data_IF_606005903537
#
_entry.id   IF_606005903537
#
_cell.length_a   1.000
_cell.length_b   1.000
_cell.length_c   1.000
_cell.angle_alpha   90.00
_cell.angle_beta   90.00
_cell.angle_gamma   90.00
#
_symmetry.space_group_name_H-M   'P 1'
#
loop_
_entity.id
_entity.type
_entity.pdbx_description
1 polymer ?
#
# COMPACT_ATOMS: atom_id res chain seq x y z
N UNK A 1 24.14 -47.50 -35.22
CA UNK A 1 23.82 -46.52 -34.27
C UNK A 1 23.46 -45.18 -34.49
N UNK A 2 22.28 -45.00 -34.00
CA UNK A 2 21.56 -44.01 -34.53
C UNK A 2 22.01 -42.93 -33.76
N UNK A 3 22.50 -41.83 -33.58
CA UNK A 3 22.45 -40.79 -32.62
C UNK A 3 21.61 -39.94 -32.49
N UNK A 4 21.07 -39.83 -31.65
CA UNK A 4 19.83 -38.91 -30.92
C UNK A 4 20.33 -37.34 -30.86
N UNK A 5 19.79 -36.96 -31.13
CA UNK A 5 20.09 -35.16 -31.06
C UNK A 5 18.88 -34.76 -30.29
N UNK A 6 19.19 -34.38 -28.64
CA UNK A 6 18.88 -34.37 -27.78
C UNK A 6 18.58 -32.71 -28.81
N UNK A 7 17.21 -32.55 -28.44
CA UNK A 7 17.26 -30.54 -29.14
C UNK A 7 16.76 -29.96 -27.78
N UNK A 8 17.62 -29.62 -26.90
CA UNK A 8 17.27 -28.59 -25.05
C UNK A 8 16.36 -27.55 -26.28
N UNK A 9 15.40 -27.74 -26.09
CA UNK A 9 14.27 -26.60 -26.12
C UNK A 9 14.57 -25.37 -24.97
N UNK A 10 15.07 -24.41 -24.97
CA UNK A 10 15.21 -23.50 -23.74
C UNK A 10 13.91 -22.95 -24.00
N UNK A 11 13.02 -23.09 -23.30
CA UNK A 11 11.46 -22.10 -23.30
C UNK A 11 11.82 -20.64 -22.51
N UNK A 12 12.25 -19.64 -23.30
CA UNK A 12 12.06 -18.11 -22.77
C UNK A 12 11.16 -18.03 -22.51
N UNK A 13 10.85 -18.60 -21.43
CA UNK A 13 8.98 -17.66 -20.82
C UNK A 13 9.30 -16.46 -21.23
N UNK A 14 8.63 -15.21 -22.02
CA UNK A 14 8.29 -14.14 -22.21
C UNK A 14 7.93 -13.59 -20.82
N UNK A 15 8.76 -13.44 -20.16
CA UNK A 15 8.35 -12.55 -18.40
C UNK A 15 7.77 -11.10 -18.90
N UNK A 16 6.93 -10.85 -18.20
CA UNK A 16 6.39 -9.19 -18.53
C UNK A 16 6.79 -8.52 -17.53
N UNK A 17 7.61 -7.47 -17.19
CA UNK A 17 8.39 -7.37 -16.28
C UNK A 17 6.92 -6.62 -15.42
N UNK A 18 5.94 -6.19 -15.56
CA UNK A 18 4.66 -5.86 -14.62
C UNK A 18 4.22 -7.51 -13.78
N UNK A 19 4.23 -8.36 -14.75
CA UNK A 19 3.75 -9.37 -13.94
C UNK A 19 4.72 -10.51 -12.75
N UNK A 20 6.41 -9.93 -13.04
CA UNK A 20 6.64 -10.90 -12.17
C UNK A 20 6.60 -9.16 -10.94
N UNK A 21 6.69 -8.42 -11.12
CA UNK A 21 6.77 -7.25 -9.83
C UNK A 21 5.44 -7.23 -9.15
N UNK A 22 4.28 -7.41 -10.10
CA UNK A 22 2.73 -8.10 -9.66
C UNK A 22 2.91 -9.23 -8.24
N UNK A 23 3.58 -10.60 -8.85
CA UNK A 23 3.78 -11.76 -8.44
C UNK A 23 4.17 -11.45 -6.99
N UNK A 24 5.43 -10.66 -7.24
CA UNK A 24 6.28 -10.28 -5.87
C UNK A 24 5.44 -9.40 -4.61
N UNK A 25 4.27 -8.69 -5.11
CA UNK A 25 3.50 -8.06 -4.23
C UNK A 25 2.55 -9.25 -3.51
N UNK A 26 2.50 -10.10 -3.83
CA UNK A 26 1.90 -12.01 -3.02
C UNK A 26 2.36 -11.93 -1.77
N UNK A 27 4.00 -11.71 -1.30
CA UNK A 27 4.53 -12.05 -0.26
C UNK A 27 4.49 -11.21 0.26
N UNK A 28 4.09 -10.08 0.11
CA UNK A 28 4.05 -8.73 1.27
C UNK A 28 2.95 -9.01 2.20
N UNK A 29 3.74 -8.34 3.54
CA UNK A 29 2.49 -8.53 4.84
C UNK A 29 3.34 -9.84 5.49
N UNK A 30 4.21 -11.18 5.08
CA UNK A 30 3.99 -12.24 5.75
C UNK A 30 5.53 -11.98 6.03
N UNK A 31 6.20 -12.57 7.15
CA UNK A 31 7.16 -12.65 7.64
C UNK A 31 7.34 -13.70 8.53
N UNK A 32 8.44 -14.80 8.77
CA UNK A 32 8.71 -15.66 9.56
C UNK A 32 10.34 -15.52 10.17
N UNK A 33 10.63 -15.93 11.58
CA UNK A 33 11.55 -16.13 11.95
C UNK A 33 11.47 -16.93 13.30
N UNK A 34 12.47 -18.05 13.06
CA UNK A 34 12.10 -19.76 13.77
C UNK A 34 10.91 -19.62 14.28
N UNK A 35 10.28 -19.33 15.32
CA UNK A 35 9.27 -19.91 16.06
C UNK A 35 8.11 -18.88 15.48
N UNK A 36 8.46 -18.22 15.09
CA UNK A 36 7.68 -16.75 15.16
C UNK A 36 6.92 -16.78 13.71
N UNK A 37 5.43 -16.84 13.32
CA UNK A 37 5.19 -16.50 11.95
C UNK A 37 3.87 -15.14 11.91
N UNK A 38 4.15 -14.31 11.37
CA UNK A 38 3.29 -13.32 11.16
C UNK A 38 2.88 -13.06 9.94
N UNK A 39 1.59 -13.00 9.70
CA UNK A 39 0.72 -12.62 8.56
C UNK A 39 0.02 -11.59 8.47
N UNK A 40 0.14 -10.40 7.85
CA UNK A 40 -1.03 -9.14 7.71
C UNK A 40 -2.00 -10.04 6.65
N UNK A 41 -3.35 -9.48 7.14
CA UNK A 41 -4.52 -9.67 6.06
C UNK A 41 -4.25 -8.95 4.88
N UNK A 42 -4.41 -9.10 3.71
CA UNK A 42 -4.74 -8.69 2.40
C UNK A 42 -3.14 -7.61 2.02
N UNK A 43 -2.06 -8.16 2.89
CA UNK A 43 -0.55 -7.72 2.77
C UNK A 43 -0.93 -5.79 2.82
N UNK A 44 -1.80 -5.27 3.75
CA UNK A 44 -2.31 -4.24 3.99
C UNK A 44 -0.72 -3.18 4.60
N UNK A 45 0.08 -4.02 5.15
CA UNK A 45 1.36 -3.25 5.50
C UNK A 45 3.21 -4.31 5.30
N UNK A 46 3.95 -3.37 5.04
CA UNK A 46 5.17 -4.39 4.68
C UNK A 46 5.82 -4.56 6.21
N UNK A 47 6.21 -5.76 6.02
CA UNK A 47 7.01 -6.01 7.28
C UNK A 47 8.72 -5.37 6.95
N UNK A 48 9.21 -4.58 7.67
CA UNK A 48 10.37 -4.01 7.68
C UNK A 48 11.37 -4.41 8.62
N UNK A 49 10.46 -5.29 9.89
CA UNK A 49 11.84 -5.83 10.82
C UNK A 49 11.13 -7.25 11.82
N UNK A 50 11.28 -8.60 11.61
CA UNK A 50 11.07 -9.36 12.68
C UNK A 50 11.94 -9.93 13.07
N UNK A 51 12.01 -9.17 14.37
CA UNK A 51 13.10 -10.08 15.15
C UNK A 51 13.05 -10.59 16.57
N UNK A 52 13.63 -11.02 17.20
CA UNK A 52 13.53 -11.54 18.94
C UNK A 52 12.52 -10.31 19.45
N UNK A 53 10.91 -10.82 19.79
CA UNK A 53 10.24 -10.05 20.57
C UNK A 53 10.27 -8.08 19.91
N UNK A 54 10.35 -8.38 18.84
CA UNK A 54 10.01 -7.22 18.00
C UNK A 54 9.73 -7.75 16.85
N UNK A 55 8.19 -6.12 16.72
CA UNK A 55 7.85 -6.17 14.83
C UNK A 55 8.11 -4.61 14.61
N UNK A 56 8.49 -4.74 13.25
CA UNK A 56 8.26 -3.23 12.79
C UNK A 56 7.92 -3.31 11.32
N UNK A 57 5.99 -2.63 11.21
CA UNK A 57 5.50 -2.67 10.16
C UNK A 57 5.05 -0.99 9.22
N UNK A 58 5.48 -1.07 8.35
CA UNK A 58 4.59 0.04 7.30
C UNK A 58 3.10 -0.42 7.02
N UNK A 59 2.35 0.65 7.54
CA UNK A 59 0.95 0.17 7.45
C UNK A 59 0.50 1.28 5.93
N UNK A 60 -0.45 0.04 5.21
CA UNK A 60 -0.82 0.77 4.08
C UNK A 60 -2.35 1.09 3.98
N UNK A 61 -3.25 0.57 5.34
CA UNK A 61 -4.53 1.17 5.41
C UNK A 61 -5.05 1.61 6.87
N UNK A 62 -6.01 2.12 7.09
CA UNK A 62 -6.37 3.05 8.69
C UNK A 62 -6.31 1.30 9.58
N UNK A 63 -6.68 0.44 9.13
CA UNK A 63 -7.03 -0.60 9.88
C UNK A 63 -6.18 -1.97 9.25
N UNK A 64 -5.53 -2.44 10.54
CA UNK A 64 -4.70 -3.68 9.98
C UNK A 64 -5.15 -4.90 10.86
N UNK A 65 -5.33 -5.99 9.96
CA UNK A 65 -5.58 -7.00 11.08
C UNK A 65 -4.52 -8.37 11.01
N UNK A 66 -3.58 -8.31 11.92
CA UNK A 66 -2.87 -9.62 11.74
C UNK A 66 -2.81 -10.28 12.44
N UNK A 67 -2.08 -11.74 12.35
CA UNK A 67 -2.35 -12.99 12.78
C UNK A 67 -0.77 -13.17 12.97
N UNK A 68 -0.42 -13.49 14.81
CA UNK A 68 0.70 -13.57 14.57
C UNK A 68 0.83 -15.24 15.48
N UNK A 69 1.51 -15.79 14.95
CA UNK A 69 1.78 -17.12 15.91
C UNK A 69 3.01 -16.90 16.12
N UNK A 70 3.27 -17.15 18.08
CA UNK A 70 4.12 -17.38 18.56
C UNK A 70 4.26 -18.66 19.20
N UNK A 71 5.79 -19.16 19.31
CA UNK A 71 5.72 -20.75 19.66
C UNK A 71 6.60 -20.38 21.03
N UNK A 72 6.50 -21.65 21.68
CA UNK A 72 7.17 -22.15 23.01
C UNK A 72 7.93 -21.35 23.58
N UNK A 73 8.94 -20.67 22.74
CA UNK A 73 10.72 -20.07 22.97
C UNK A 73 9.91 -18.59 22.90
N UNK A 74 9.34 -18.04 22.01
CA UNK A 74 9.22 -17.21 21.55
C UNK A 74 7.93 -15.93 22.93
N UNK A 75 7.44 -16.67 23.98
CA UNK A 75 6.45 -15.69 24.32
C UNK A 75 7.13 -14.93 25.31
N UNK A 76 6.84 -13.60 25.23
CA UNK A 76 6.98 -12.62 25.97
C UNK A 76 6.19 -11.37 26.04
N UNK A 77 7.13 -10.23 26.36
CA UNK A 77 6.39 -8.86 25.78
C UNK A 77 7.05 -7.99 24.33
N UNK A 78 6.32 -8.24 23.56
CA UNK A 78 6.51 -8.25 21.95
C UNK A 78 6.28 -6.10 21.96
N UNK A 79 7.62 -6.22 21.46
CA UNK A 79 7.95 -4.63 20.67
C UNK A 79 7.12 -4.30 19.76
N UNK A 80 5.74 -4.26 19.65
CA UNK A 80 5.11 -4.04 18.16
C UNK A 80 5.11 -2.26 17.70
N UNK A 81 5.97 -2.22 16.87
CA UNK A 81 5.69 -0.99 15.89
C UNK A 81 5.65 -0.37 14.69
N UNK A 82 4.18 0.01 14.68
CA UNK A 82 3.43 0.60 13.26
C UNK A 82 3.92 2.01 12.78
N UNK A 83 4.43 1.82 11.45
CA UNK A 83 4.35 3.13 11.17
C UNK A 83 3.09 3.44 9.97
N UNK A 84 3.44 4.64 9.56
CA UNK A 84 1.87 5.00 8.72
C UNK A 84 0.67 4.58 9.36
N UNK A 85 0.94 5.12 10.38
CA UNK A 85 -0.60 4.76 11.28
C UNK A 85 -1.52 5.67 11.59
N UNK A 86 -2.61 5.62 11.51
CA UNK A 86 -3.57 6.68 12.49
C UNK A 86 -3.56 7.19 13.98
N UNK A 87 -3.10 8.32 13.84
CA UNK A 87 -2.58 8.73 15.27
C UNK A 87 -3.88 8.74 16.53
N UNK A 88 -4.90 8.43 16.31
CA UNK A 88 -6.32 7.75 17.38
C UNK A 88 -5.98 6.23 17.05
N UNK A 89 -5.41 5.19 16.62
CA UNK A 89 -5.26 3.84 16.34
C UNK A 89 -4.78 3.15 17.88
N UNK A 90 -5.29 2.32 18.31
CA UNK A 90 -5.65 1.46 19.31
C UNK A 90 -5.55 0.20 18.51
N UNK A 91 -4.58 -0.55 18.99
CA UNK A 91 -3.82 -1.95 18.89
C UNK A 91 -4.77 -3.02 20.48
N UNK A 92 -5.57 -3.91 19.96
CA UNK A 92 -6.44 -4.46 20.26
C UNK A 92 -6.22 -6.31 20.32
N UNK A 93 -6.00 -7.46 21.20
CA UNK A 93 -5.75 -8.27 21.30
C UNK A 93 -6.38 -9.25 22.66
N UNK A 94 -7.01 -10.15 21.56
CA UNK A 94 -7.72 -11.15 23.42
C UNK A 94 -8.97 -10.39 23.74
N UNK A 95 -9.36 -9.16 23.18
CA UNK A 95 -10.26 -8.53 24.07
C UNK A 95 -9.90 -6.76 24.79
N UNK A 96 -7.94 -7.18 24.72
CA UNK A 96 -7.36 -6.37 25.26
C UNK A 96 -7.22 -4.92 24.72
N UNK A 97 -7.07 -3.61 24.97
CA UNK A 97 -6.51 -2.31 24.24
C UNK A 97 -5.34 -2.02 24.58
N UNK A 98 -4.30 -1.95 23.69
CA UNK A 98 -2.96 -1.52 24.36
C UNK A 98 -2.53 -0.03 23.53
N UNK A 99 -2.29 0.64 24.77
CA UNK A 99 -2.29 1.99 24.50
C UNK A 99 -0.87 1.89 24.03
N UNK A 100 -0.81 2.98 22.77
CA UNK A 100 0.00 3.99 21.92
C UNK A 100 1.23 4.38 23.13
N UNK A 101 2.87 4.20 22.89
CA UNK A 101 3.79 5.04 23.93
C UNK A 101 3.48 6.50 23.40
N UNK A 102 3.57 7.73 24.49
CA UNK A 102 3.29 9.11 24.30
C UNK A 102 3.80 9.81 24.20
N UNK A 103 4.89 9.23 23.37
CA UNK A 103 5.90 10.42 23.10
C UNK A 103 6.17 9.83 21.15
N UNK A 104 5.79 9.09 20.48
CA UNK A 104 5.18 8.78 19.26
C UNK A 104 4.92 9.85 18.37
N UNK A 105 5.88 9.85 17.28
CA UNK A 105 5.39 10.94 16.23
C UNK A 105 3.55 10.46 15.96
N UNK A 106 3.21 11.24 15.85
CA UNK A 106 1.78 11.18 15.41
C UNK A 106 1.00 9.97 14.47
N UNK A 107 2.28 9.47 13.29
CA UNK A 107 2.00 8.42 12.34
C UNK A 107 2.60 7.27 12.91
N UNK A 108 3.21 6.88 14.02
CA UNK A 108 3.72 5.95 14.56
C UNK A 108 3.11 5.56 15.28
N UNK A 109 3.13 4.26 15.70
CA UNK A 109 2.38 3.62 17.04
C UNK A 109 3.29 2.50 17.60
N UNK A 110 3.87 2.92 18.62
CA UNK A 110 4.36 1.44 19.57
C UNK A 110 3.80 1.13 20.90
N UNK A 111 3.64 0.04 20.91
CA UNK A 111 3.11 -1.06 21.75
C UNK A 111 4.21 -1.90 22.47
N UNK A 112 3.86 -2.40 23.55
CA UNK A 112 4.29 -3.19 24.51
C UNK A 112 3.16 -4.18 24.55
N UNK A 113 3.26 -5.49 23.90
CA UNK A 113 2.14 -6.63 24.13
C UNK A 113 2.60 -7.85 24.59
N UNK A 114 1.99 -8.48 25.74
CA UNK A 114 2.31 -9.64 26.51
C UNK A 114 1.67 -10.95 25.59
N UNK A 115 2.63 -11.62 25.00
CA UNK A 115 2.04 -12.60 23.94
C UNK A 115 2.39 -14.14 24.65
N UNK A 116 1.55 -14.97 25.06
CA UNK A 116 1.99 -16.40 25.17
C UNK A 116 2.01 -17.46 23.89
N UNK A 117 2.80 -18.27 23.92
CA UNK A 117 3.04 -19.34 22.80
C UNK A 117 1.04 -19.57 22.30
N UNK A 118 1.44 -19.25 21.44
CA UNK A 118 -0.02 -19.71 20.43
C UNK A 118 -0.59 -18.35 19.27
N UNK A 119 -1.64 -19.31 18.87
CA UNK A 119 -1.73 -18.47 17.69
C UNK A 119 -2.75 -16.78 17.99
N UNK A 120 -2.47 -15.74 17.83
CA UNK A 120 -2.87 -14.39 18.25
C UNK A 120 -3.44 -13.35 17.47
N UNK A 121 -4.54 -12.69 17.17
CA UNK A 121 -5.01 -12.14 16.27
C UNK A 121 -5.08 -10.32 17.06
N UNK A 122 -4.58 -10.04 16.05
CA UNK A 122 -4.22 -8.56 16.62
C UNK A 122 -4.87 -7.35 15.77
N UNK A 123 -5.68 -6.61 16.33
CA UNK A 123 -6.23 -5.34 15.33
C UNK A 123 -5.72 -4.28 15.43
N UNK A 124 -5.01 -3.57 14.76
CA UNK A 124 -4.70 -1.73 14.85
C UNK A 124 -5.71 -1.25 13.88
N UNK A 125 -6.57 -0.29 14.59
CA UNK A 125 -7.93 0.76 14.30
C UNK A 125 -8.35 1.70 15.04
N UNK A 126 -8.36 2.87 14.56
CA UNK A 126 -9.16 4.13 15.37
C UNK A 126 -10.48 3.50 15.55
N UNK A 127 -11.14 4.36 17.04
CA UNK A 127 -12.26 3.45 17.11
C UNK A 127 -13.64 3.97 16.36
N UNK A 128 -12.95 5.07 15.43
CA UNK A 128 -14.42 5.47 14.26
C UNK A 128 -14.52 4.93 13.08
N UNK A 129 -13.20 3.79 13.07
CA UNK A 129 -12.65 2.87 12.13
C UNK A 129 -14.16 2.15 11.02
N UNK A 130 -15.35 1.83 11.96
CA UNK A 130 -16.46 1.05 11.17
C UNK A 130 -17.86 2.26 11.43
N UNK A 131 -17.53 3.10 11.40
CA UNK A 131 -18.80 4.77 11.33
C UNK A 131 -18.65 5.06 9.93
N UNK A 132 -19.88 5.02 9.91
CA UNK A 132 -20.27 5.45 8.01
C UNK A 132 -20.46 6.96 8.34
N UNK A 133 -20.21 7.64 8.56
CA UNK A 133 -20.36 9.41 8.60
C UNK A 133 -18.77 10.02 7.52
N UNK A 134 -19.59 11.29 7.25
CA UNK A 134 -18.28 12.09 6.45
C UNK A 134 -17.16 12.79 6.94
N UNK A 135 -15.84 12.33 6.15
CA UNK A 135 -14.61 12.52 6.78
C UNK A 135 -13.47 12.93 5.62
N UNK A 136 -12.59 13.77 5.65
CA UNK A 136 -11.65 14.55 4.98
C UNK A 136 -10.66 13.58 4.75
N UNK A 137 -10.37 13.57 3.46
CA UNK A 137 -9.00 12.93 3.13
C UNK A 137 -8.55 14.09 1.70
N UNK A 138 -6.71 14.16 2.11
CA UNK A 138 -6.07 14.67 0.81
C UNK A 138 -5.45 14.29 0.25
N UNK A 139 -5.55 14.54 -0.94
CA UNK A 139 -4.63 13.69 -2.24
C UNK A 139 -4.16 14.76 -3.16
N UNK A 140 -2.70 13.98 -3.58
CA UNK A 140 -2.01 14.35 -4.51
C UNK A 140 -1.24 13.44 -5.01
N UNK A 141 -0.44 13.84 -5.95
CA UNK A 141 0.80 12.99 -6.99
C UNK A 141 1.71 13.87 -7.02
N UNK A 142 2.70 12.66 -8.06
CA UNK A 142 4.08 13.88 -8.87
C UNK A 142 4.61 14.75 -7.47
N UNK A 143 5.27 14.14 -6.89
CA UNK A 143 6.30 14.87 -5.72
C UNK A 143 7.22 15.31 -6.66
N UNK A 144 7.84 13.91 -6.89
CA UNK A 144 9.89 14.01 -8.03
C UNK A 144 10.27 15.38 -7.59
N UNK A 145 10.62 16.02 -8.27
CA UNK A 145 11.28 16.99 -8.56
C UNK A 145 11.27 17.86 -6.55
N UNK A 146 10.42 18.24 -6.51
CA UNK A 146 9.46 18.89 -5.40
C UNK A 146 9.94 18.41 -3.73
N UNK A 147 10.45 16.77 -4.21
CA UNK A 147 10.48 16.05 -2.95
C UNK A 147 11.47 16.45 -1.80
N UNK A 148 12.37 17.70 -1.98
CA UNK A 148 13.28 18.55 -1.02
C UNK A 148 12.63 19.60 -0.59
N UNK A 149 11.27 19.53 -0.78
CA UNK A 149 10.54 20.90 -0.20
C UNK A 149 9.20 20.85 -0.17
N UNK A 150 8.64 19.36 0.02
CA UNK A 150 7.69 18.55 0.06
C UNK A 150 6.72 19.05 1.44
N UNK A 151 7.75 19.11 2.19
CA UNK A 151 7.27 18.88 3.68
C UNK A 151 6.73 20.78 4.16
N UNK A 152 6.59 21.73 3.25
CA UNK A 152 5.72 22.87 3.52
C UNK A 152 4.25 22.38 3.08
N UNK A 153 4.34 21.26 2.09
CA UNK A 153 2.74 20.77 1.68
C UNK A 153 2.39 19.73 2.79
N UNK A 154 3.02 18.77 3.46
CA UNK A 154 2.32 18.04 4.41
C UNK A 154 2.04 19.10 5.82
N UNK A 155 3.09 20.08 6.10
CA UNK A 155 2.79 20.71 6.95
C UNK A 155 1.20 21.23 6.62
N UNK A 156 1.00 22.09 5.96
CA UNK A 156 -0.50 22.34 5.44
C UNK A 156 -1.37 21.82 5.43
N UNK A 157 -1.26 20.41 5.01
CA UNK A 157 -2.11 19.13 4.70
C UNK A 157 -2.56 18.98 6.43
N UNK A 158 -1.06 18.68 7.23
CA UNK A 158 -1.44 18.70 8.62
C UNK A 158 -2.28 19.49 8.97
N UNK A 159 -2.04 20.65 8.93
CA UNK A 159 -2.70 21.81 9.28
C UNK A 159 -4.72 22.04 9.39
N UNK A 160 -4.92 20.72 8.35
CA UNK A 160 -6.74 20.72 8.29
C UNK A 160 -7.01 19.87 8.78
N UNK A 161 -7.99 20.87 9.87
CA UNK A 161 -8.80 19.64 10.61
C UNK A 161 -9.25 18.23 10.25
N UNK A 162 -9.27 17.68 11.38
CA UNK A 162 -9.85 15.98 10.93
C UNK A 162 -9.80 15.50 9.77
N UNK A 163 -8.56 15.88 9.15
CA UNK A 163 -8.17 15.30 7.87
C UNK A 163 -7.76 14.02 8.49
N UNK A 164 -8.02 12.47 7.95
CA UNK A 164 -7.56 11.46 8.16
C UNK A 164 -6.57 11.05 7.48
N UNK A 165 -6.22 11.37 6.48
CA UNK A 165 -4.87 10.15 5.74
C UNK A 165 -4.72 11.31 4.46
N UNK A 166 -3.56 11.20 3.80
CA UNK A 166 -3.32 11.18 2.54
C UNK A 166 -3.35 9.98 1.53
N UNK A 167 -4.02 10.14 0.50
CA UNK A 167 -3.71 9.44 -0.49
C UNK A 167 -3.16 9.84 -1.79
N UNK A 168 -2.32 9.48 -2.32
CA UNK A 168 -1.06 9.42 -3.51
C UNK A 168 -1.33 8.37 -4.95
N UNK A 169 -1.00 9.41 -5.84
CA UNK A 169 -1.62 8.10 -7.09
C UNK A 169 0.08 8.25 -7.51
N UNK A 170 1.59 8.14 -6.56
CA UNK A 170 2.32 7.95 -7.15
C UNK A 170 3.69 8.72 -7.95
N UNK A 171 4.76 8.72 -7.95
CA UNK A 171 5.92 9.60 -8.57
C UNK A 171 6.09 10.11 -7.46
N UNK A 172 6.62 9.68 -6.16
CA UNK A 172 6.93 10.33 -4.95
C UNK A 172 8.11 10.56 -5.34
N UNK A 173 9.18 9.68 -5.82
CA UNK A 173 10.82 9.97 -6.73
C UNK A 173 10.42 10.38 -7.86
N UNK A 174 11.92 10.68 -7.86
CA UNK A 174 12.23 10.83 -9.69
C UNK A 174 13.03 9.76 -10.20
N UNK A 175 13.49 9.23 -9.45
CA UNK A 175 14.16 8.01 -9.84
C UNK A 175 14.21 6.55 -9.59
N UNK A 176 13.21 6.60 -8.27
CA UNK A 176 13.18 5.37 -7.68
C UNK A 176 14.44 5.21 -6.55
N UNK A 177 15.45 5.77 -6.15
CA UNK A 177 16.68 5.34 -6.07
C UNK A 177 16.70 5.68 -4.64
N UNK A 178 17.44 4.84 -3.42
CA UNK A 178 17.39 4.69 -2.17
C UNK A 178 17.45 6.34 -0.98
N UNK A 179 18.44 7.29 -2.13
CA UNK A 179 18.34 8.31 -1.25
C UNK A 179 17.08 9.06 -1.66
N UNK A 180 16.37 8.87 -2.77
CA UNK A 180 14.95 9.93 -3.04
C UNK A 180 14.04 9.45 -1.85
N UNK A 181 14.16 7.67 -1.45
CA UNK A 181 12.84 7.37 -0.57
C UNK A 181 13.41 7.48 1.04
N UNK A 182 14.81 7.81 1.17
CA UNK A 182 15.44 7.94 2.46
C UNK A 182 15.08 9.99 2.70
N UNK A 183 15.16 10.38 1.52
CA UNK A 183 14.70 12.12 1.47
C UNK A 183 13.11 11.95 1.87
N UNK A 184 12.40 11.26 1.38
CA UNK A 184 10.77 11.02 1.34
C UNK A 184 10.25 10.75 3.13
N UNK A 185 10.95 9.81 3.63
CA UNK A 185 10.79 9.53 5.22
C UNK A 185 11.07 10.57 6.12
N UNK A 186 12.24 10.85 5.83
CA UNK A 186 12.85 12.23 6.34
C UNK A 186 11.40 13.61 6.41
N UNK A 187 10.95 13.61 5.21
CA UNK A 187 10.17 14.97 5.01
C UNK A 187 8.47 14.56 5.53
N UNK A 188 8.30 12.90 5.41
CA UNK A 188 7.06 12.27 6.03
C UNK A 188 6.57 12.82 7.23
N UNK A 189 7.74 12.83 8.05
CA UNK A 189 8.02 13.65 9.69
C UNK A 189 7.54 14.92 9.83
N UNK A 190 7.17 15.61 8.60
CA UNK A 190 6.03 17.08 8.45
C UNK A 190 5.03 16.64 8.65
N UNK A 191 4.46 15.34 8.12
CA UNK A 191 2.99 14.69 8.22
C UNK A 191 2.38 14.29 9.62
N UNK A 192 0.93 14.86 9.94
CA UNK A 192 0.94 14.41 11.39
C UNK A 192 -0.50 13.16 11.19
N UNK A 193 -0.92 12.91 9.70
CA UNK A 193 -1.62 11.99 9.11
C UNK A 193 -0.94 10.80 8.31
N UNK A 194 -1.21 9.65 8.30
CA UNK A 194 -0.87 8.94 7.39
C UNK A 194 -1.08 8.93 5.93
N UNK A 195 0.02 8.56 4.99
CA UNK A 195 0.20 8.67 3.65
C UNK A 195 0.46 7.32 2.81
N UNK A 196 -0.80 6.95 2.09
CA UNK A 196 -0.97 6.03 1.42
C UNK A 196 -0.66 5.97 -0.31
N UNK A 197 0.04 5.06 -0.78
CA UNK A 197 0.40 5.70 -2.11
C UNK A 197 0.60 4.19 -3.06
N UNK A 198 -0.01 4.22 -4.59
CA UNK A 198 0.27 3.16 -5.09
C UNK A 198 2.16 3.68 -5.81
N UNK A 199 2.46 3.15 -6.63
CA UNK A 199 3.65 3.26 -7.63
C UNK A 199 3.27 4.25 -8.60
N UNK A 200 3.97 5.17 -8.89
CA UNK A 200 4.22 5.69 -10.60
C UNK A 200 5.13 5.47 -11.55
N UNK A 201 4.91 6.10 -12.64
CA UNK A 201 6.37 5.43 -13.89
C UNK A 201 7.41 5.45 -13.46
N UNK A 202 8.01 7.37 -12.52
CA UNK A 202 9.18 6.85 -12.08
C UNK A 202 9.81 6.07 -11.05
N UNK A 203 9.39 5.62 -10.57
CA UNK A 203 9.18 4.72 -9.19
C UNK A 203 9.88 2.94 -9.92
N UNK A 204 9.65 3.00 -10.94
CA UNK A 204 9.95 1.85 -12.13
C UNK A 204 11.24 2.38 -12.73
N UNK A 205 11.78 3.27 -12.55
CA UNK A 205 13.36 3.54 -13.07
C UNK A 205 13.97 2.71 -12.23
N UNK A 206 13.86 2.08 -11.20
CA UNK A 206 14.86 1.36 -10.55
C UNK A 206 13.68 0.14 -9.93
N UNK A 207 14.50 -0.51 -9.31
CA UNK A 207 14.09 -1.92 -8.97
C UNK A 207 12.83 -1.31 -8.16
N UNK A 208 11.55 -2.16 -8.17
CA UNK A 208 10.33 -2.04 -7.10
C UNK A 208 10.62 -2.32 -5.81
N UNK A 209 11.30 -3.45 -5.88
CA UNK A 209 12.08 -4.45 -4.71
C UNK A 209 12.06 -2.98 -3.83
N UNK A 210 12.50 -2.12 -4.17
CA UNK A 210 13.13 -0.62 -2.85
C UNK A 210 11.77 -0.18 -2.36
N UNK A 211 10.78 -0.17 -3.44
CA UNK A 211 9.72 0.07 -2.55
C UNK A 211 8.58 -1.10 -1.91
N UNK A 212 8.58 -2.16 -2.24
CA UNK A 212 7.70 -2.96 -1.57
C UNK A 212 8.50 -3.33 0.07
N UNK A 213 9.97 -3.52 0.37
CA UNK A 213 10.32 -3.54 1.64
C UNK A 213 10.01 -2.40 2.00
N UNK A 214 9.93 -0.90 1.80
CA UNK A 214 9.58 0.07 2.58
C UNK A 214 8.27 0.26 2.85
N UNK A 215 7.12 0.30 1.74
CA UNK A 215 5.98 1.01 1.74
C UNK A 215 5.12 -0.30 1.56
N UNK A 216 5.37 -1.60 1.06
CA UNK A 216 4.89 -2.54 0.95
C UNK A 216 3.66 -2.58 -0.91
N UNK A 217 2.72 -3.17 -0.53
CA UNK A 217 1.96 -3.58 -2.08
C UNK A 217 2.10 -1.74 -3.25
N UNK A 218 1.74 -2.30 -4.30
CA UNK A 218 1.48 -1.30 -5.40
C UNK A 218 0.11 -1.02 -5.03
N UNK A 219 -0.50 -2.30 -5.28
CA UNK A 219 -1.95 -2.90 -6.04
C UNK A 219 -2.30 -3.11 -4.78
N UNK A 220 -3.64 -2.71 -4.10
CA UNK A 220 -4.26 -2.95 -2.64
C UNK A 220 -5.74 -2.14 -2.34
N UNK A 221 -6.28 -3.17 -1.80
CA UNK A 221 -7.63 -2.48 -1.53
C UNK A 221 -8.10 -2.17 0.09
N UNK A 222 -8.68 -1.42 0.80
CA UNK A 222 -8.92 -0.79 2.03
C UNK A 222 -10.29 -0.41 1.93
N UNK A 223 -11.02 -0.46 3.48
CA UNK A 223 -12.36 0.25 3.75
C UNK A 223 -12.23 1.17 4.93
N UNK A 224 -12.51 2.39 4.75
CA UNK A 224 -12.18 2.92 6.14
C UNK A 224 -13.69 4.05 5.84
N UNK A 225 -14.17 3.89 7.24
CA UNK A 225 -16.07 4.48 7.66
C UNK A 225 -16.85 4.10 6.09
N UNK A 226 -16.96 3.17 5.43
CA UNK A 226 -18.02 2.27 4.76
C UNK A 226 -17.22 2.96 3.23
N UNK A 227 -16.34 3.75 3.13
CA UNK A 227 -15.73 4.12 2.09
C UNK A 227 -14.85 2.98 1.70
N UNK A 228 -14.68 2.73 0.17
CA UNK A 228 -13.73 1.39 -0.34
C UNK A 228 -12.54 2.64 -1.04
N UNK A 229 -11.40 2.12 -1.08
CA UNK A 229 -10.05 2.76 -1.65
C UNK A 229 -9.51 1.44 -2.40
N UNK A 230 -9.25 1.17 -3.72
CA UNK A 230 -8.49 0.78 -4.42
C UNK A 230 -7.24 1.71 -5.22
N UNK A 231 -6.37 0.91 -4.87
CA UNK A 231 -4.46 1.63 -5.40
C UNK A 231 -4.46 0.60 -6.56
N UNK A 232 -4.23 0.85 -7.54
CA UNK A 232 -3.83 -0.22 -9.19
C UNK A 232 -2.51 0.16 -9.54
N UNK A 233 -1.34 -0.10 -9.68
CA UNK A 233 -0.28 -0.04 -10.24
C UNK A 233 -0.45 -0.11 -11.69
N UNK A 234 -0.29 1.36 -12.01
CA UNK A 234 0.00 1.62 -13.62
C UNK A 234 1.21 2.09 -14.06
N UNK A 235 2.10 2.00 -13.27
CA UNK A 235 3.40 2.22 -13.84
C UNK A 235 3.87 2.31 -15.14
N UNK A 236 3.65 1.02 -15.97
CA UNK A 236 3.97 0.61 -16.82
C UNK A 236 3.12 1.15 -18.53
N UNK A 237 2.12 2.62 -17.82
CA UNK A 237 1.23 2.64 -18.57
C UNK A 237 0.40 1.54 -18.97
N UNK A 238 0.25 0.38 -17.89
CA UNK A 238 -1.22 -0.39 -18.09
C UNK A 238 -1.22 -0.80 -17.33
N UNK A 239 -2.45 -1.64 -16.44
CA UNK A 239 -2.78 -2.47 -15.54
C UNK A 239 -2.39 -3.82 -15.63
N UNK A 240 -1.28 -4.76 -15.17
CA UNK A 240 -1.26 -5.80 -14.84
C UNK A 240 -2.02 -6.99 -15.09
N UNK A 241 -2.41 -7.97 -16.14
CA UNK A 241 -4.07 -8.74 -15.94
C UNK A 241 -4.25 -10.12 -14.64
N UNK A 242 -3.00 -9.83 -13.64
CA UNK A 242 -3.15 -10.34 -12.34
C UNK A 242 -3.65 -9.79 -11.56
N UNK A 243 -2.83 -7.94 -11.60
CA UNK A 243 -3.72 -7.01 -10.97
C UNK A 243 -5.25 -6.63 -11.31
N UNK A 244 -5.65 -7.22 -12.61
CA UNK A 244 -6.82 -6.39 -13.70
C UNK A 244 -8.20 -8.10 -12.34
N UNK A 245 -7.27 -8.96 -12.25
CA UNK A 245 -8.36 -10.37 -11.57
C UNK A 245 -8.26 -9.81 -10.59
N UNK A 246 -7.82 -8.80 -9.59
CA UNK A 246 -7.91 -8.70 -8.28
C UNK A 246 -8.92 -7.55 -8.39
N UNK A 247 -8.86 -6.71 -9.27
CA UNK A 247 -9.68 -5.90 -9.17
C UNK A 247 -11.25 -5.94 -9.15
N UNK A 248 -11.43 -6.94 -10.73
CA UNK A 248 -12.54 -8.19 -10.63
C UNK A 248 -13.13 -8.14 -9.43
N UNK A 249 -12.65 -8.92 -8.38
CA UNK A 249 -13.02 -9.21 -6.88
C UNK A 249 -13.32 -8.18 -5.89
N UNK A 250 -12.29 -7.09 -6.41
CA UNK A 250 -12.53 -5.82 -5.37
C UNK A 250 -13.60 -4.70 -5.75
N UNK A 251 -13.76 -4.82 -7.39
CA UNK A 251 -15.45 -4.34 -7.40
C UNK A 251 -16.66 -5.00 -7.22
N UNK A 252 -16.00 -6.29 -7.09
CA UNK A 252 -17.71 -6.99 -6.69
C UNK A 252 -17.63 -6.85 -5.04
N UNK A 253 -16.52 -7.04 -4.45
CA UNK A 253 -16.62 -6.86 -2.36
C UNK A 253 -17.24 -5.49 -2.85
N UNK A 254 -17.19 -4.22 -3.61
CA UNK A 254 -17.29 -2.77 -2.99
C UNK A 254 -18.62 -2.45 -4.22
N UNK A 255 -19.71 -3.04 -4.46
CA UNK A 255 -20.89 -2.34 -5.81
C UNK A 255 -21.65 -1.74 -5.24
N UNK A 256 -22.05 -2.18 -3.54
CA UNK A 256 -22.84 -0.87 -2.57
C UNK A 256 -23.10 -0.10 -1.57
N UNK A 257 -20.86 -0.14 -1.78
CA UNK A 257 -20.20 0.59 -1.10
C UNK A 257 -20.04 2.47 -1.95
N UNK A 258 -19.46 3.59 -1.21
CA UNK A 258 -19.20 4.43 -1.81
C UNK A 258 -17.57 3.81 -1.75
N UNK A 259 -16.85 4.06 -3.82
CA UNK A 259 -15.85 3.47 -4.24
C UNK A 259 -15.13 4.34 -5.15
N UNK A 260 -13.37 4.48 -4.25
CA UNK A 260 -12.89 5.45 -4.91
C UNK A 260 -11.88 4.54 -5.47
N UNK A 261 -11.08 5.04 -6.70
CA UNK A 261 -10.49 4.24 -7.44
C UNK A 261 -9.24 4.99 -8.02
N UNK A 262 -7.63 4.67 -7.28
CA UNK A 262 -6.36 5.63 -7.85
C UNK A 262 -5.59 4.92 -8.53
N UNK A 263 -5.21 5.20 -9.32
CA UNK A 263 -3.88 4.76 -10.02
C UNK A 263 -3.05 5.96 -10.93
N UNK A 264 -1.77 5.66 -10.87
CA UNK A 264 -0.58 6.67 -11.54
C UNK A 264 -1.19 7.33 -12.85
N UNK A 265 -1.23 6.65 -13.88
CA UNK A 265 -1.74 6.52 -15.50
C UNK A 265 -2.78 6.63 -15.37
N UNK A 266 -3.56 7.56 -16.22
CA UNK A 266 -4.86 7.89 -16.51
C UNK A 266 -5.56 6.53 -17.80
N UNK A 267 -6.55 5.75 -17.92
CA UNK A 267 -6.69 5.21 -18.75
C UNK A 267 -7.09 5.87 -19.75
N UNK A 268 -7.45 6.77 -20.13
CA UNK A 268 -7.80 7.69 -20.79
C UNK A 268 -6.83 9.06 -20.79
N UNK A 269 -6.56 10.07 -21.41
CA UNK A 269 -6.04 11.28 -20.97
C UNK A 269 -7.43 11.98 -21.60
N UNK A 270 -8.35 12.72 -20.20
CA UNK A 270 -9.12 13.23 -20.52
C UNK A 270 -9.33 14.92 -21.00
N UNK A 271 -8.12 15.30 -21.48
CA UNK A 271 -7.57 16.27 -22.18
C UNK A 271 -7.48 16.32 -23.96
N UNK A 272 -6.70 15.11 -23.56
CA UNK A 272 -6.77 14.65 -25.53
C UNK A 272 -5.51 14.81 -25.85
N UNK A 273 -4.76 15.96 -25.15
CA UNK A 273 -3.69 16.41 -25.92
C UNK A 273 -2.18 16.16 -26.01
N UNK A 274 -2.30 15.50 -24.57
CA UNK A 274 -0.38 15.14 -24.36
C UNK A 274 -0.39 13.55 -24.91
N UNK A 275 -1.45 12.91 -24.91
CA UNK A 275 -0.85 11.01 -24.96
C UNK A 275 -0.57 10.84 -23.99
N UNK A 276 -0.67 11.24 -22.90
CA UNK A 276 -0.28 10.79 -21.17
C UNK A 276 -1.24 9.97 -20.55
N UNK A 277 -1.34 8.55 -21.30
CA UNK A 277 -2.42 7.85 -20.85
C UNK A 277 -1.94 6.34 -21.27
N UNK A 278 -3.04 5.20 -20.75
CA UNK A 278 -2.44 3.98 -21.06
C UNK A 278 -1.98 3.79 -22.47
N UNK A 279 -0.60 3.02 -22.68
CA UNK A 279 -0.04 2.70 -24.04
C UNK A 279 -1.00 2.01 -24.64
N UNK A 280 -2.26 1.29 -24.10
CA UNK A 280 -3.24 0.90 -25.65
C UNK A 280 -5.11 1.72 -24.90
N UNK A 281 -5.11 1.89 -25.80
CA UNK A 281 -6.54 2.81 -25.77
C UNK A 281 -7.66 1.94 -25.51
N UNK A 282 -7.12 0.43 -26.09
CA UNK A 282 -8.69 -0.82 -25.79
C UNK A 282 -8.62 -0.89 -24.35
N UNK A 283 -7.05 -1.05 -23.65
CA UNK A 283 -7.27 -1.72 -22.01
C UNK A 283 -7.39 -0.66 -21.75
N UNK A 284 -7.44 1.09 -21.60
CA UNK A 284 -8.03 1.75 -20.84
C UNK A 284 -9.26 1.91 -20.79
N UNK A 285 -10.04 1.65 -22.14
CA UNK A 285 -11.36 1.58 -22.37
C UNK A 285 -12.06 0.51 -21.52
N UNK A 286 -11.44 -0.69 -21.51
CA UNK A 286 -11.98 -1.89 -20.80
C UNK A 286 -11.77 -1.85 -19.50
N UNK A 287 -10.93 -1.07 -18.47
CA UNK A 287 -10.54 -0.92 -17.54
C UNK A 287 -11.88 0.20 -17.10
N UNK A 288 -11.83 1.06 -17.81
CA UNK A 288 -13.55 2.21 -18.15
C UNK A 288 -14.98 1.51 -17.43
N UNK A 289 -14.67 0.58 -18.76
CA UNK A 289 -15.99 -0.07 -18.30
C UNK A 289 -16.03 -0.49 -17.03
N UNK A 290 -15.18 -1.75 -16.60
CA UNK A 290 -15.46 -2.72 -15.23
C UNK A 290 -15.67 -1.41 -14.31
N UNK A 291 -14.76 0.00 -14.29
CA UNK A 291 -15.08 0.64 -12.78
C UNK A 291 -16.23 1.09 -13.25
N UNK A 292 -17.32 1.46 -14.54
CA UNK A 292 -18.65 1.98 -14.46
C UNK A 292 -19.57 0.61 -14.18
N UNK A 293 -19.59 -0.24 -14.64
CA UNK A 293 -20.16 -1.54 -14.02
C UNK A 293 -19.94 -1.75 -12.54
N UNK A 294 -18.93 -2.09 -12.03
CA UNK A 294 -18.46 -2.12 -10.44
C UNK A 294 -19.13 -0.89 -9.67
N UNK A 295 -19.75 0.03 -10.33
CA UNK A 295 -20.49 1.19 -9.73
C UNK A 295 -19.28 2.47 -9.17
N UNK A 296 -17.80 2.53 -9.32
CA UNK A 296 -17.32 2.88 -9.13
C UNK A 296 -17.53 4.97 -8.80
N UNK A 297 -17.17 5.53 -7.88
CA UNK A 297 -18.02 6.84 -7.62
C UNK A 297 -17.24 7.90 -7.95
N UNK A 298 -15.49 7.36 -7.59
CA UNK A 298 -14.64 8.79 -7.79
C UNK A 298 -13.56 7.83 -8.39
N UNK A 299 -12.51 8.52 -9.31
CA UNK A 299 -11.26 8.22 -9.68
C UNK A 299 -10.60 8.90 -9.74
N UNK A 300 -9.16 8.96 -9.54
CA UNK A 300 -8.17 9.91 -9.16
C UNK A 300 -7.19 9.24 -9.94
N UNK A 301 -6.11 10.21 -10.48
CA UNK A 301 -5.01 9.90 -11.49
C UNK A 301 -3.81 11.47 -11.10
N UNK A 302 -2.70 10.50 -11.24
CA UNK A 302 -1.44 11.31 -11.43
C UNK A 302 -1.03 11.68 -12.57
N UNK A 303 0.21 11.95 -13.09
CA UNK A 303 0.99 11.72 -14.21
C UNK A 303 0.78 12.86 -15.36
N UNK A 304 -0.17 13.79 -15.01
CA UNK A 304 -0.74 14.61 -16.20
C UNK A 304 0.40 16.05 -16.07
N UNK A 305 0.47 16.18 -14.63
CA UNK A 305 0.88 17.47 -14.43
C UNK A 305 0.46 18.56 -14.29
N UNK A 306 -0.88 19.15 -14.20
CA UNK A 306 -1.77 20.19 -14.44
C UNK A 306 -2.86 20.57 -13.03
#
# INVERSE_FOLDING_TARGET
>A
MRRMLALFAIIAGCTRPSEERTLAELDIGTAALADVQLRVSDGLAAVRELTDHRIELWAQSPVLDLELVVGSMAGGDWQIRIRNSLPDSLLVTGGTSYPRRPDDHPTVATFIVPLAAGTHQLRLAPPDADRIEPFKVASMADIQTALPSVDDVFAAISAVPDARFVIAMGDITQRGEEAEYDLFERQLVALTIPFYSTLGNHELWSPAERWFERFGRASFQFTFKGVVFTFADSGDAAIDPVVEDWIEGWLASAADRTHVFLTHMPPIDPVGTRAAAFRSTRDGNRLLSRLVEGRVDLTLYGHIHT
#
